data_IF_532419494180
#
_entry.id   IF_532419494180
#
_cell.length_a   1.000
_cell.length_b   1.000
_cell.length_c   1.000
_cell.angle_alpha   90.00
_cell.angle_beta   90.00
_cell.angle_gamma   90.00
#
_symmetry.space_group_name_H-M   'P 1'
#
loop_
_entity.id
_entity.type
_entity.pdbx_description
1 polymer ?
#
# COMPACT_ATOMS: atom_id res chain seq x y z
N UNK A 1 -19.71 -24.69 15.72
CA UNK A 1 -19.89 -24.43 14.38
C UNK A 1 -21.21 -23.65 14.25
N UNK A 2 -21.68 -22.41 14.08
CA UNK A 2 -22.78 -21.48 14.05
C UNK A 2 -23.37 -21.09 13.03
N UNK A 3 -24.33 -21.11 12.56
CA UNK A 3 -25.13 -20.46 11.11
C UNK A 3 -25.87 -18.96 11.43
N UNK A 4 -25.03 -17.86 11.12
CA UNK A 4 -25.55 -16.56 11.63
C UNK A 4 -24.98 -15.31 10.57
N UNK A 5 -25.77 -14.33 10.77
CA UNK A 5 -25.11 -13.30 10.51
C UNK A 5 -24.05 -12.61 11.25
N UNK A 6 -23.22 -11.96 10.30
CA UNK A 6 -21.80 -11.74 10.89
C UNK A 6 -21.87 -10.05 11.23
N UNK A 7 -23.30 -9.55 10.88
CA UNK A 7 -23.57 -8.20 11.18
C UNK A 7 -24.26 -8.34 12.67
N UNK A 8 -24.48 -9.26 13.12
CA UNK A 8 -25.50 -9.19 14.20
C UNK A 8 -24.80 -10.62 15.10
N UNK A 9 -23.67 -10.28 16.00
CA UNK A 9 -23.20 -10.97 17.00
C UNK A 9 -23.70 -11.05 18.22
N UNK A 10 -25.27 -10.48 18.68
CA UNK A 10 -25.93 -9.88 19.85
C UNK A 10 -25.69 -11.45 21.09
N UNK A 11 -25.53 -12.33 20.17
CA UNK A 11 -25.46 -13.90 21.29
C UNK A 11 -23.89 -13.91 21.55
N UNK A 12 -23.01 -13.39 21.27
CA UNK A 12 -21.89 -12.75 22.07
C UNK A 12 -21.86 -11.62 22.89
N UNK A 13 -21.25 -12.07 24.06
CA UNK A 13 -21.72 -10.61 25.05
C UNK A 13 -20.18 -9.51 24.65
N UNK A 14 -20.25 -8.44 25.17
CA UNK A 14 -19.18 -7.65 24.48
C UNK A 14 -17.66 -8.08 25.45
N UNK A 15 -16.86 -7.44 25.23
CA UNK A 15 -15.48 -7.88 25.75
C UNK A 15 -15.19 -9.46 25.72
N UNK A 16 -15.70 -10.25 25.03
CA UNK A 16 -16.18 -11.98 25.36
C UNK A 16 -14.99 -12.66 24.17
N UNK A 17 -14.19 -12.05 23.26
CA UNK A 17 -13.20 -12.84 22.49
C UNK A 17 -11.95 -12.40 22.64
N UNK A 18 -10.96 -13.04 22.86
CA UNK A 18 -9.68 -12.91 22.57
C UNK A 18 -8.89 -13.01 21.40
N UNK A 19 -9.60 -13.60 20.01
CA UNK A 19 -9.12 -13.47 19.15
C UNK A 19 -9.62 -13.15 17.80
N UNK A 20 -10.38 -12.87 16.97
CA UNK A 20 -11.08 -13.00 15.74
C UNK A 20 -9.71 -12.39 14.50
N UNK A 21 -10.08 -13.93 13.88
CA UNK A 21 -9.54 -14.51 12.63
C UNK A 21 -10.27 -14.54 11.46
N UNK A 22 -10.58 -13.96 10.58
CA UNK A 22 -11.82 -13.86 9.33
C UNK A 22 -11.22 -13.67 8.41
N UNK A 23 -11.57 -14.14 6.68
CA UNK A 23 -11.40 -14.01 6.07
C UNK A 23 -12.72 -13.60 5.31
N UNK A 24 -13.21 -12.58 4.82
CA UNK A 24 -14.52 -12.16 4.79
C UNK A 24 -15.20 -12.59 3.13
N UNK A 25 -15.87 -12.64 2.63
CA UNK A 25 -16.21 -13.16 1.51
C UNK A 25 -16.20 -11.87 -0.08
N UNK A 26 -15.51 -11.42 -0.28
CA UNK A 26 -15.06 -10.91 -1.59
C UNK A 26 -16.11 -10.23 -2.45
N UNK A 27 -15.89 -8.93 -2.45
CA UNK A 27 -17.34 -7.85 -3.22
C UNK A 27 -17.13 -8.79 -4.34
N UNK A 28 -18.33 -9.23 -5.14
CA UNK A 28 -18.16 -9.71 -6.28
C UNK A 28 -16.92 -10.48 -7.18
N UNK A 29 -16.01 -10.51 -6.25
CA UNK A 29 -14.99 -12.00 -6.57
C UNK A 29 -15.62 -13.47 -6.85
N UNK A 30 -16.05 -13.73 -6.09
CA UNK A 30 -16.02 -15.13 -6.23
C UNK A 30 -17.33 -15.43 -5.06
N UNK A 31 -18.33 -15.62 -5.65
CA UNK A 31 -20.11 -16.13 -5.20
C UNK A 31 -19.81 -17.55 -4.79
N UNK A 32 -20.63 -17.34 -3.26
CA UNK A 32 -20.55 -18.87 -2.52
C UNK A 32 -21.63 -19.47 -2.52
N UNK A 33 -22.67 -18.55 -2.96
CA UNK A 33 -24.06 -18.99 -2.49
C UNK A 33 -25.10 -19.01 -4.08
N UNK A 34 -25.67 -19.61 -4.36
CA UNK A 34 -26.91 -19.46 -5.21
C UNK A 34 -27.63 -18.23 -5.08
N UNK A 35 -27.24 -17.07 -4.92
CA UNK A 35 -28.25 -15.86 -5.00
C UNK A 35 -29.11 -15.61 -3.33
N UNK A 36 -28.39 -15.97 -2.44
CA UNK A 36 -28.96 -15.76 -0.84
C UNK A 36 -28.78 -14.24 -0.10
N UNK A 37 -30.05 -14.39 0.41
CA UNK A 37 -30.29 -12.46 0.77
C UNK A 37 -29.29 -12.95 1.95
N UNK A 38 -28.32 -10.96 2.22
CA UNK A 38 -27.48 -11.66 2.88
C UNK A 38 -25.73 -12.34 3.10
N UNK A 39 -25.73 -12.70 1.56
CA UNK A 39 -24.34 -12.80 0.79
C UNK A 39 -23.75 -11.49 0.22
N UNK A 40 -22.47 -11.14 1.54
CA UNK A 40 -22.03 -9.92 0.82
C UNK A 40 -20.94 -10.05 -0.18
N UNK A 41 -20.88 -11.39 -0.80
CA UNK A 41 -20.29 -11.98 -2.47
C UNK A 41 -21.01 -11.09 -3.21
N UNK A 42 -22.39 -11.01 -3.47
CA UNK A 42 -22.96 -10.27 -4.46
C UNK A 42 -22.33 -8.66 -4.53
N UNK A 43 -21.88 -8.23 -3.59
CA UNK A 43 -22.40 -6.64 -3.14
C UNK A 43 -21.30 -6.05 -4.06
N UNK A 44 -21.27 -4.97 -4.69
CA UNK A 44 -20.40 -4.07 -5.49
C UNK A 44 -19.29 -3.34 -3.99
N UNK A 45 -18.25 -2.68 -3.91
CA UNK A 45 -16.91 -2.19 -3.69
C UNK A 45 -17.81 -1.53 -2.40
N UNK A 46 -18.29 -0.47 -2.25
CA UNK A 46 -18.95 0.51 -2.05
C UNK A 46 -19.79 0.38 -0.82
N UNK A 47 -21.25 -0.74 -1.29
CA UNK A 47 -22.24 -1.51 -0.90
C UNK A 47 -21.17 -2.69 0.35
N UNK A 48 -20.33 -3.19 -0.26
CA UNK A 48 -19.57 -4.43 0.70
C UNK A 48 -18.82 -3.47 1.82
N UNK A 49 -18.39 -1.99 2.09
CA UNK A 49 -17.54 -1.45 2.60
C UNK A 49 -18.47 -1.55 3.84
N UNK A 50 -19.68 -0.92 3.21
CA UNK A 50 -21.14 -0.15 4.21
C UNK A 50 -21.41 -1.78 5.07
N UNK A 51 -21.49 -2.87 4.36
CA UNK A 51 -22.13 -3.88 5.41
C UNK A 51 -20.84 -4.14 6.44
N UNK A 52 -19.60 -3.97 5.98
CA UNK A 52 -18.34 -4.19 6.37
C UNK A 52 -18.30 -3.59 7.38
N UNK A 53 -19.01 -2.25 7.44
CA UNK A 53 -18.94 -1.43 8.84
C UNK A 53 -19.83 -1.78 9.89
N UNK A 54 -20.83 -2.29 9.92
CA UNK A 54 -21.17 -3.16 10.76
C UNK A 54 -21.02 -4.23 11.17
N UNK A 55 -20.10 -5.35 10.66
CA UNK A 55 -19.18 -6.49 10.64
C UNK A 55 -17.90 -6.12 11.87
N UNK A 56 -17.09 -4.90 11.17
CA UNK A 56 -16.33 -4.36 12.23
C UNK A 56 -16.86 -3.49 13.09
N UNK A 57 -17.95 -3.06 13.59
CA UNK A 57 -18.61 -2.46 15.08
C UNK A 57 -18.76 -3.85 15.96
N UNK A 58 -19.31 -4.89 15.22
CA UNK A 58 -19.45 -6.56 16.32
C UNK A 58 -18.62 -6.90 16.46
N UNK A 59 -17.36 -6.69 15.35
CA UNK A 59 -16.21 -7.26 16.07
C UNK A 59 -15.47 -6.54 16.97
N UNK A 60 -15.61 -5.13 16.91
CA UNK A 60 -14.97 -4.06 17.91
C UNK A 60 -15.69 -4.25 19.19
N UNK A 61 -16.97 -4.89 19.39
CA UNK A 61 -18.02 -5.03 20.53
C UNK A 61 -17.94 -6.48 21.42
N UNK A 62 -17.84 -7.37 20.61
CA UNK A 62 -17.02 -8.58 20.78
C UNK A 62 -15.66 -8.50 21.46
N UNK A 63 -14.64 -8.20 21.08
CA UNK A 63 -13.65 -7.92 21.36
C UNK A 63 -12.77 -7.40 22.75
N UNK A 64 -12.35 -7.91 23.05
CA UNK A 64 -11.51 -7.25 24.58
C UNK A 64 -10.33 -6.48 24.05
N UNK A 65 -10.20 -5.53 25.29
CA UNK A 65 -9.38 -4.27 24.80
C UNK A 65 -7.97 -5.41 25.11
N UNK A 66 -6.72 -4.74 24.00
CA UNK A 66 -5.60 -5.46 23.82
C UNK A 66 -5.74 -6.54 23.50
N UNK A 67 -6.90 -6.67 22.87
CA UNK A 67 -6.58 -8.26 21.88
C UNK A 67 -6.73 -8.02 20.44
N UNK A 68 -6.40 -8.88 19.43
CA UNK A 68 -6.21 -8.92 18.44
C UNK A 68 -7.52 -8.96 16.83
N UNK A 69 -7.37 -8.44 16.58
CA UNK A 69 -8.48 -8.81 15.11
C UNK A 69 -7.65 -8.99 13.58
N UNK A 70 -7.99 -10.06 13.05
CA UNK A 70 -7.14 -10.19 12.29
C UNK A 70 -8.03 -10.55 10.95
N UNK A 71 -7.37 -9.79 9.78
CA UNK A 71 -8.65 -9.74 8.77
C UNK A 71 -7.98 -10.41 7.25
N UNK A 72 -8.13 -10.98 6.29
CA UNK A 72 -7.53 -11.72 5.26
C UNK A 72 -8.11 -10.65 4.15
N UNK A 73 -7.59 -9.88 3.48
CA UNK A 73 -8.37 -9.85 2.38
C UNK A 73 -6.97 -8.97 0.95
N UNK A 74 -7.30 -9.45 -0.01
CA UNK A 74 -6.95 -9.14 -1.45
C UNK A 74 -7.82 -7.91 -2.06
N UNK A 75 -6.45 -6.97 -2.73
CA UNK A 75 -7.10 -6.09 -3.67
C UNK A 75 -7.95 -6.52 -4.96
N UNK A 76 -8.84 -5.89 -5.64
CA UNK A 76 -9.58 -6.21 -6.67
C UNK A 76 -8.54 -5.47 -8.06
N UNK A 77 -9.59 -5.59 -9.02
CA UNK A 77 -9.00 -5.20 -10.66
C UNK A 77 -9.97 -4.80 -11.16
N UNK A 78 -10.53 -3.67 -11.84
CA UNK A 78 -11.70 -2.89 -12.81
C UNK A 78 -10.84 -2.23 -13.72
N UNK A 79 -10.96 -2.54 -15.21
CA UNK A 79 -10.18 -1.77 -16.39
C UNK A 79 -9.23 -1.67 -16.10
N UNK A 80 -8.81 -2.86 -15.91
CA UNK A 80 -7.00 -3.09 -15.64
C UNK A 80 -6.33 -1.93 -14.98
N UNK A 81 -7.12 -1.25 -13.75
CA UNK A 81 -6.88 -0.62 -12.74
C UNK A 81 -7.04 -1.52 -11.04
N UNK A 82 -6.08 -1.19 -10.36
CA UNK A 82 -6.48 -2.51 -8.93
C UNK A 82 -7.00 -1.06 -8.22
N UNK A 83 -8.72 -1.74 -7.55
CA UNK A 83 -9.48 -1.20 -6.71
C UNK A 83 -8.46 -1.54 -5.30
N UNK A 84 -8.30 -0.92 -3.97
CA UNK A 84 -7.56 -1.23 -3.39
C UNK A 84 -8.28 -1.24 -2.01
N UNK A 85 -9.16 -2.66 -2.11
CA UNK A 85 -10.28 -2.95 -1.09
C UNK A 85 -9.51 -3.39 0.10
N UNK A 86 -8.59 -3.93 0.14
CA UNK A 86 -7.53 -4.02 1.52
C UNK A 86 -7.34 -2.85 2.15
N UNK A 87 -6.88 -1.37 1.66
CA UNK A 87 -7.00 -0.41 1.90
C UNK A 87 -8.19 0.43 2.69
N UNK A 88 -9.01 0.47 1.69
CA UNK A 88 -10.36 0.48 2.31
C UNK A 88 -11.17 0.00 3.15
N UNK A 89 -10.98 -1.39 3.66
CA UNK A 89 -11.74 -2.14 4.21
C UNK A 89 -10.49 -1.41 5.98
N UNK A 90 -9.60 -1.34 5.96
CA UNK A 90 -8.33 -0.83 6.81
C UNK A 90 -9.42 0.68 7.46
N UNK A 91 -9.26 1.32 6.61
CA UNK A 91 -10.28 3.06 6.99
C UNK A 91 -11.45 2.51 7.84
N UNK A 92 -12.45 1.24 7.32
CA UNK A 92 -14.02 0.34 8.01
C UNK A 92 -13.48 0.37 9.35
N UNK A 93 -12.40 -0.52 9.40
CA UNK A 93 -12.15 -0.93 10.84
C UNK A 93 -11.64 -0.10 11.91
N UNK A 94 -10.66 1.05 11.25
CA UNK A 94 -9.92 2.20 11.94
C UNK A 94 -11.03 3.11 12.72
N UNK A 95 -12.44 3.12 11.95
CA UNK A 95 -13.56 4.14 11.89
C UNK A 95 -14.13 3.59 12.82
N UNK A 96 -14.08 2.06 13.02
CA UNK A 96 -14.68 0.76 14.22
C UNK A 96 -13.91 1.38 15.52
N UNK A 97 -12.97 2.46 15.32
CA UNK A 97 -12.16 2.15 16.83
C UNK A 97 -11.01 1.33 16.99
N UNK A 98 -10.79 0.94 16.03
CA UNK A 98 -9.78 -0.39 16.18
C UNK A 98 -8.30 0.91 15.61
N UNK A 99 -7.02 0.08 16.13
CA UNK A 99 -5.83 0.37 16.02
C UNK A 99 -4.91 -0.49 14.68
N UNK A 100 -4.70 0.19 13.60
CA UNK A 100 -3.55 -0.90 12.84
C UNK A 100 -2.07 -0.93 13.61
N UNK A 101 -2.06 -2.59 14.22
CA UNK A 101 -1.25 -2.96 14.84
C UNK A 101 -0.38 -3.67 13.74
N UNK A 102 -0.67 -4.30 12.85
CA UNK A 102 0.50 -5.20 12.01
C UNK A 102 -0.50 -4.73 10.45
N UNK A 103 0.41 -4.89 9.39
CA UNK A 103 0.04 -4.67 8.65
C UNK A 103 1.21 -5.99 7.52
N UNK A 104 0.26 -7.52 7.00
CA UNK A 104 1.33 -8.70 6.80
C UNK A 104 0.96 -8.37 5.37
N UNK A 105 1.67 -8.78 4.34
CA UNK A 105 1.98 -9.41 3.08
C UNK A 105 2.15 -10.68 3.09
N UNK A 106 0.55 -11.43 2.48
CA UNK A 106 0.89 -12.57 2.29
C UNK A 106 1.60 -13.27 0.72
N UNK A 107 1.95 -13.05 0.75
CA UNK A 107 2.12 -13.63 -1.13
C UNK A 107 1.86 -14.92 -1.60
N UNK A 108 0.99 -15.18 -2.69
CA UNK A 108 0.01 -16.15 -2.96
C UNK A 108 1.71 -16.89 -4.13
N UNK A 109 1.27 -18.07 -3.57
CA UNK A 109 2.88 -18.95 -4.36
C UNK A 109 2.45 -19.65 -5.46
N UNK A 110 0.95 -19.96 -5.48
CA UNK A 110 0.47 -20.67 -6.83
C UNK A 110 -0.16 -19.55 -8.00
N UNK A 111 0.66 -18.42 -8.15
CA UNK A 111 0.33 -17.49 -9.52
C UNK A 111 2.02 -17.45 -9.91
N UNK A 112 2.01 -18.98 -10.73
CA UNK A 112 3.02 -18.97 -11.58
C UNK A 112 1.73 -18.36 -13.21
N UNK A 113 2.30 -17.34 -13.56
CA UNK A 113 2.34 -16.64 -15.01
C UNK A 113 2.55 -17.51 -15.70
N UNK A 114 1.37 -18.17 -16.37
CA UNK A 114 1.53 -19.41 -17.60
C UNK A 114 2.03 -18.25 -19.17
N UNK A 115 2.38 -18.67 -20.42
CA UNK A 115 2.95 -17.74 -20.90
C UNK A 115 2.05 -17.03 -21.45
N UNK A 116 0.32 -17.27 -21.73
CA UNK A 116 -0.70 -16.66 -22.02
C UNK A 116 -0.99 -15.18 -21.13
N UNK A 117 -0.62 -15.67 -19.39
CA UNK A 117 -0.77 -14.58 -18.53
C UNK A 117 -0.02 -13.05 -19.05
N UNK A 118 1.30 -13.69 -19.19
CA UNK A 118 2.35 -13.00 -19.08
C UNK A 118 2.64 -12.19 -20.49
N UNK A 119 1.96 -12.83 -21.74
CA UNK A 119 1.83 -12.06 -22.80
C UNK A 119 0.63 -11.08 -22.74
N UNK A 120 -0.17 -11.67 -21.90
CA UNK A 120 -1.92 -10.97 -21.80
C UNK A 120 -1.14 -9.42 -21.03
N UNK A 121 -0.22 -9.60 -19.79
CA UNK A 121 -0.05 -8.95 -19.11
C UNK A 121 1.02 -7.62 -19.51
N UNK A 122 1.86 -8.16 -20.52
CA UNK A 122 2.80 -7.14 -21.37
C UNK A 122 1.89 -6.42 -22.22
N UNK A 123 0.85 -7.81 -23.26
CA UNK A 123 0.34 -6.92 -24.10
C UNK A 123 -0.76 -5.82 -23.37
N UNK A 124 -1.27 -5.65 -22.30
CA UNK A 124 -2.20 -4.80 -21.81
C UNK A 124 -1.64 -3.76 -20.66
N UNK A 125 -0.66 -3.78 -21.13
CA UNK A 125 0.09 -3.11 -19.57
C UNK A 125 -1.28 -3.57 -18.01
N UNK A 126 -0.88 -4.63 -17.87
CA UNK A 126 -1.10 -4.78 -16.01
C UNK A 126 -0.53 -5.38 -15.51
N UNK A 127 -0.76 -5.60 -14.56
CA UNK A 127 0.33 -6.89 -13.22
C UNK A 127 -1.05 -7.71 -12.76
N UNK A 128 -0.38 -9.19 -12.67
CA UNK A 128 -1.38 -9.75 -12.11
C UNK A 128 -1.07 -10.01 -10.54
N UNK A 129 -2.27 -9.90 -9.39
CA UNK A 129 -2.18 -9.93 -8.18
C UNK A 129 -1.81 -11.27 -7.68
N UNK A 130 -0.65 -11.01 -6.93
CA UNK A 130 -0.02 -11.63 -6.11
C UNK A 130 0.11 -11.96 -4.85
N UNK A 131 -0.44 -11.02 -4.30
CA UNK A 131 -0.49 -10.67 -2.50
C UNK A 131 -2.23 -10.72 -2.30
N UNK A 132 -2.15 -10.74 -0.73
CA UNK A 132 -3.05 -10.43 -0.15
C UNK A 132 -2.38 -9.53 1.07
N UNK A 133 -3.44 -8.98 1.88
CA UNK A 133 -3.23 -8.02 2.85
C UNK A 133 -3.69 -8.99 4.26
N UNK A 134 -3.08 -9.33 5.29
CA UNK A 134 -3.44 -9.56 6.13
C UNK A 134 -3.13 -8.51 7.28
N UNK A 135 -3.65 -7.24 7.47
CA UNK A 135 -4.16 -6.35 8.63
C UNK A 135 -4.56 -6.83 10.02
N UNK A 136 -3.54 -6.75 10.75
CA UNK A 136 -3.50 -6.78 12.46
C UNK A 136 -4.62 -5.94 12.94
N UNK A 137 -5.44 -5.74 13.60
CA UNK A 137 -6.02 -4.72 14.01
C UNK A 137 -5.76 -5.30 16.04
N UNK A 138 -6.18 -4.10 16.61
CA UNK A 138 -5.57 -4.39 18.05
C UNK A 138 -7.10 -3.41 18.28
N UNK A 139 -7.74 -3.64 19.40
CA UNK A 139 -8.87 -2.92 20.58
C UNK A 139 -8.17 -2.22 21.11
N UNK A 140 -7.47 -1.07 21.60
CA UNK A 140 -7.06 -0.17 22.24
C UNK A 140 -7.56 -0.38 23.54
N UNK A 141 -6.56 -0.65 24.81
CA UNK A 141 -6.87 -0.26 26.24
C UNK A 141 -7.43 0.83 26.63
N UNK A 142 -8.22 1.27 27.44
CA UNK A 142 -8.18 2.36 28.28
C UNK A 142 -7.77 3.35 28.23
N UNK A 143 -6.56 3.03 28.97
CA UNK A 143 -5.26 4.02 29.12
C UNK A 143 -4.71 4.47 27.97
N UNK A 144 -4.97 3.62 25.95
CA UNK A 144 -5.01 4.07 25.26
C UNK A 144 -5.79 5.00 24.54
N UNK A 145 -6.98 5.01 24.55
CA UNK A 145 -8.17 5.58 24.11
C UNK A 145 -7.73 7.18 24.31
N UNK A 146 -8.08 7.68 23.73
CA UNK A 146 -7.52 9.22 23.51
C UNK A 146 -6.35 9.77 23.24
N UNK A 147 -5.13 9.04 23.87
CA UNK A 147 -3.87 9.77 23.28
C UNK A 147 -3.95 10.29 21.99
N UNK A 148 -4.12 11.28 22.03
CA UNK A 148 -3.15 11.98 20.64
C UNK A 148 -1.70 12.67 21.07
N UNK A 149 -0.97 11.67 20.82
CA UNK A 149 0.33 11.86 20.81
C UNK A 149 0.95 12.65 19.83
N UNK A 150 0.97 14.23 20.91
CA UNK A 150 1.62 15.30 20.23
C UNK A 150 3.17 15.31 20.17
N UNK A 151 3.88 14.75 19.24
CA UNK A 151 4.97 15.04 18.71
C UNK A 151 4.91 15.81 18.42
N UNK A 152 5.86 16.78 18.81
CA UNK A 152 6.90 18.12 18.27
C UNK A 152 8.60 16.69 17.96
N UNK A 153 8.10 17.13 16.74
CA UNK A 153 9.78 16.34 16.60
C UNK A 153 10.45 17.05 15.86
N UNK A 154 11.96 17.65 15.80
CA UNK A 154 12.73 18.07 15.53
C UNK A 154 12.75 16.63 13.84
N UNK A 155 12.03 17.20 13.07
CA UNK A 155 12.13 16.62 11.52
C UNK A 155 12.98 16.89 10.78
N UNK A 156 14.06 16.21 9.78
CA UNK A 156 14.41 16.95 9.01
C UNK A 156 13.64 17.61 7.90
N UNK A 157 13.88 18.90 7.33
CA UNK A 157 13.20 18.96 5.90
C UNK A 157 13.84 18.52 4.77
N UNK A 158 12.87 18.42 4.20
CA UNK A 158 12.85 17.36 2.38
C UNK A 158 12.96 18.51 1.48
N UNK A 159 14.25 17.68 0.73
CA UNK A 159 14.16 18.34 -1.00
C UNK A 159 13.75 17.51 -1.83
N UNK A 160 13.75 17.76 -3.07
CA UNK A 160 13.67 17.29 -4.12
C UNK A 160 14.58 17.39 -4.92
N UNK A 161 14.95 16.69 -5.82
CA UNK A 161 15.86 16.34 -6.67
C UNK A 161 15.70 15.53 -8.20
N UNK A 162 16.21 16.38 -9.35
CA UNK A 162 16.25 15.63 -10.29
C UNK A 162 17.50 14.42 -10.76
N UNK A 163 16.92 13.10 -10.78
CA UNK A 163 18.16 11.93 -11.32
C UNK A 163 18.15 11.39 -12.31
N UNK A 164 19.42 11.09 -13.17
CA UNK A 164 19.44 10.59 -13.71
C UNK A 164 19.63 8.91 -14.08
N UNK A 165 18.88 8.15 -14.98
CA UNK A 165 18.84 6.99 -14.81
C UNK A 165 20.48 6.21 -14.81
N UNK A 166 20.78 5.91 -13.87
CA UNK A 166 22.41 4.81 -13.62
C UNK A 166 22.22 3.20 -13.96
N UNK A 167 22.25 2.82 -15.03
CA UNK A 167 22.28 1.34 -15.22
C UNK A 167 23.11 0.62 -16.04
N UNK A 168 23.72 -0.29 -16.15
CA UNK A 168 23.93 -0.82 -16.91
C UNK A 168 23.44 -2.60 -17.10
N UNK A 169 22.50 -2.96 -16.39
CA UNK A 169 22.29 -4.39 -16.10
C UNK A 169 20.48 -4.57 -17.74
N UNK A 170 20.98 -5.51 -18.60
CA UNK A 170 20.37 -5.15 -19.46
C UNK A 170 19.41 -6.26 -19.18
N UNK A 171 17.42 -5.96 -19.23
CA UNK A 171 16.52 -7.00 -19.23
C UNK A 171 15.82 -7.24 -20.35
N UNK A 172 15.82 -8.43 -20.29
CA UNK A 172 15.25 -9.31 -21.55
C UNK A 172 13.54 -9.67 -20.85
N UNK A 173 13.06 -9.87 -19.54
CA UNK A 173 11.87 -9.77 -19.05
C UNK A 173 11.67 -8.91 -18.54
N UNK A 174 10.24 -8.64 -18.14
CA UNK A 174 9.52 -7.42 -17.33
C UNK A 174 8.56 -8.40 -16.25
N UNK A 175 8.92 -8.31 -14.73
CA UNK A 175 7.83 -8.56 -14.09
C UNK A 175 6.36 -8.15 -14.41
N UNK A 176 5.37 -9.13 -14.18
CA UNK A 176 4.49 -9.40 -14.59
C UNK A 176 3.06 -10.06 -13.14
N UNK A 177 3.96 -10.03 -12.16
CA UNK A 177 2.99 -9.59 -11.16
C UNK A 177 3.64 -8.59 -9.95
N UNK A 178 2.44 -8.21 -8.90
CA UNK A 178 2.03 -6.76 -8.26
C UNK A 178 3.19 -7.44 -7.19
N UNK A 179 4.13 -8.52 -6.84
CA UNK A 179 5.13 -9.05 -6.10
C UNK A 179 6.48 -9.41 -6.50
N UNK A 180 7.45 -8.12 -6.75
CA UNK A 180 8.77 -8.07 -6.67
C UNK A 180 9.73 -8.29 -6.25
N UNK A 181 10.54 -9.46 -6.57
CA UNK A 181 11.69 -10.07 -5.86
C UNK A 181 13.25 -10.04 -6.29
N UNK A 182 13.96 -9.11 -5.80
CA UNK A 182 15.09 -8.73 -6.68
C UNK A 182 16.41 -9.09 -5.37
N UNK A 183 17.19 -9.54 -6.17
CA UNK A 183 18.57 -9.58 -5.71
C UNK A 183 18.85 -8.02 -4.52
N UNK A 184 19.47 -7.92 -3.56
CA UNK A 184 19.44 -6.69 -2.75
C UNK A 184 20.75 -5.84 -3.27
N UNK A 185 21.68 -6.21 -3.98
CA UNK A 185 22.76 -5.46 -4.72
C UNK A 185 22.47 -4.65 -6.14
N UNK A 186 21.19 -6.09 -6.82
CA UNK A 186 20.64 -5.10 -7.50
C UNK A 186 18.68 -5.06 -7.93
N UNK A 187 18.50 -4.27 -6.25
CA UNK A 187 17.04 -4.23 -6.44
C UNK A 187 16.48 -2.90 -7.24
N UNK A 188 17.46 -2.12 -6.77
CA UNK A 188 17.19 -0.75 -6.97
C UNK A 188 17.19 -0.39 -8.60
N UNK A 189 18.03 -1.11 -9.11
CA UNK A 189 18.26 -1.04 -10.94
C UNK A 189 17.61 -1.89 -11.35
N UNK A 190 16.93 -2.99 -11.29
CA UNK A 190 16.12 -3.65 -11.70
C UNK A 190 14.37 -3.00 -11.51
N UNK A 191 14.28 -2.79 -10.35
CA UNK A 191 13.23 -1.47 -10.14
C UNK A 191 13.27 -0.66 -11.39
N UNK A 192 13.99 0.32 -11.16
CA UNK A 192 14.10 1.43 -12.53
C UNK A 192 13.67 0.90 -13.27
N UNK A 193 14.64 -0.08 -14.23
CA UNK A 193 14.10 -0.80 -15.50
C UNK A 193 12.67 -1.54 -15.93
N UNK A 194 12.35 -1.86 -14.74
CA UNK A 194 10.76 -2.71 -14.99
C UNK A 194 10.16 -1.72 -14.87
N UNK A 195 9.67 -0.49 -14.12
CA UNK A 195 9.09 0.75 -14.47
C UNK A 195 9.53 1.73 -15.37
N UNK A 196 10.33 1.60 -15.63
CA UNK A 196 10.45 2.46 -16.81
C UNK A 196 10.05 1.93 -18.31
N UNK A 197 10.60 0.78 -18.53
CA UNK A 197 10.24 0.17 -19.52
C UNK A 197 8.96 -0.53 -19.77
N UNK A 198 8.31 -0.38 -18.81
CA UNK A 198 6.72 -0.71 -19.05
C UNK A 198 5.67 0.33 -18.64
N UNK A 199 6.03 1.69 -18.53
CA UNK A 199 5.31 3.01 -18.57
C UNK A 199 5.66 4.20 -19.16
N UNK A 200 6.91 3.79 -19.80
CA UNK A 200 7.24 4.49 -20.90
C UNK A 200 8.59 3.64 -21.76
N UNK A 201 8.60 4.59 -23.14
CA UNK A 201 9.16 4.41 -24.50
C UNK A 201 10.61 4.45 -24.73
N UNK A 202 10.97 4.49 -23.56
CA UNK A 202 12.61 4.64 -23.12
C UNK A 202 12.81 6.04 -23.03
N UNK A 203 12.83 7.12 -23.42
CA UNK A 203 13.12 7.97 -23.75
C UNK A 203 12.43 9.54 -22.84
N UNK A 204 11.05 9.31 -22.87
CA UNK A 204 10.18 10.45 -22.49
C UNK A 204 9.31 9.87 -20.99
N UNK A 205 10.40 10.40 -19.88
CA UNK A 205 10.80 9.67 -18.67
C UNK A 205 11.43 10.93 -17.99
N UNK A 206 10.69 11.01 -16.47
CA UNK A 206 11.88 11.76 -15.63
C UNK A 206 12.00 10.91 -14.05
N UNK A 207 13.11 11.10 -13.62
CA UNK A 207 13.40 10.81 -12.54
C UNK A 207 13.29 11.80 -10.95
N UNK A 208 12.22 11.13 -10.11
CA UNK A 208 12.39 12.56 -9.19
C UNK A 208 12.93 11.97 -7.80
N UNK A 209 13.79 12.52 -7.12
CA UNK A 209 14.10 11.85 -5.77
C UNK A 209 13.59 13.20 -4.72
N UNK A 210 12.91 12.32 -3.64
CA UNK A 210 12.55 13.07 -2.36
C UNK A 210 13.75 12.95 -0.90
N UNK A 211 14.29 13.42 -1.17
CA UNK A 211 15.51 13.22 -0.06
C UNK A 211 15.47 14.18 1.23
N UNK A 212 16.44 13.82 2.33
CA UNK A 212 16.36 14.89 3.50
C UNK A 212 17.41 16.18 3.16
N UNK A 213 16.95 17.12 4.22
CA UNK A 213 17.66 18.28 4.16
C UNK A 213 17.51 18.95 5.01
N UNK A 214 19.28 19.37 5.25
CA UNK A 214 19.54 20.21 6.72
C UNK A 214 19.02 21.65 6.57
N UNK A 215 18.34 21.88 4.99
CA UNK A 215 17.75 22.93 5.18
C UNK A 215 16.20 23.26 4.63
N UNK A 216 15.33 24.51 5.03
CA UNK A 216 13.45 24.20 5.14
C UNK A 216 13.29 23.64 3.40
N UNK A 217 12.59 23.34 3.15
CA UNK A 217 11.78 22.90 1.67
C UNK A 217 12.41 23.64 0.54
N UNK A 218 12.97 23.60 -0.46
CA UNK A 218 12.94 24.66 -1.45
C UNK A 218 12.03 23.75 -2.45
N UNK A 219 11.08 24.48 -2.39
CA UNK A 219 10.38 24.68 -3.43
C UNK A 219 10.95 24.54 -5.15
N UNK A 220 11.25 23.55 -5.65
CA UNK A 220 11.68 23.01 -7.16
C UNK A 220 10.71 23.29 -7.93
N UNK A 221 11.23 24.34 -8.74
CA UNK A 221 10.67 24.82 -10.13
C UNK A 221 11.38 23.75 -10.84
N UNK A 222 10.68 22.42 -11.15
CA UNK A 222 10.93 21.33 -12.29
C UNK A 222 10.75 21.98 -13.36
N UNK A 223 11.72 22.44 -14.31
CA UNK A 223 11.64 22.80 -15.50
C UNK A 223 11.11 21.51 -16.57
N UNK A 224 9.74 21.25 -15.94
CA UNK A 224 9.09 19.99 -16.28
C UNK A 224 9.11 20.11 -18.06
N UNK A 225 9.72 19.19 -18.58
CA UNK A 225 9.73 18.61 -20.37
C UNK A 225 8.01 18.38 -20.29
N UNK A 226 7.34 19.06 -21.42
CA UNK A 226 5.94 18.69 -21.16
C UNK A 226 5.91 17.32 -21.60
N UNK A 227 4.70 16.85 -22.31
CA UNK A 227 4.42 15.57 -22.16
C UNK A 227 5.19 14.31 -22.29
N UNK A 228 5.79 14.08 -20.77
CA UNK A 228 6.12 13.24 -20.13
C UNK A 228 5.10 12.20 -20.20
N UNK A 229 5.73 10.46 -20.76
CA UNK A 229 4.70 9.04 -20.54
C UNK A 229 5.00 8.56 -18.85
N UNK A 230 6.15 9.15 -18.47
CA UNK A 230 6.32 8.48 -17.16
C UNK A 230 6.83 9.81 -16.12
N UNK A 231 6.43 10.21 -14.77
CA UNK A 231 7.69 10.55 -13.77
C UNK A 231 7.55 9.02 -12.68
N UNK A 232 9.26 8.88 -12.02
CA UNK A 232 9.34 8.08 -11.50
C UNK A 232 9.85 8.65 -9.93
N UNK A 233 9.09 8.73 -8.98
CA UNK A 233 9.03 9.35 -7.66
C UNK A 233 9.88 8.37 -7.20
N UNK A 234 11.43 8.36 -6.25
CA UNK A 234 11.65 7.59 -5.44
C UNK A 234 11.86 8.19 -4.41
N UNK A 235 11.97 7.60 -3.18
CA UNK A 235 11.64 8.27 -1.55
C UNK A 235 12.56 7.51 -0.66
N UNK A 236 14.26 7.99 -1.12
CA UNK A 236 15.38 7.26 -0.36
C UNK A 236 15.21 8.02 1.06
N UNK A 237 14.41 9.40 1.32
CA UNK A 237 14.18 9.85 2.64
C UNK A 237 13.14 8.69 3.83
N UNK A 238 12.31 7.74 3.20
CA UNK A 238 12.05 6.73 3.52
C UNK A 238 12.64 5.35 4.23
N UNK A 239 13.73 5.50 3.31
CA UNK A 239 14.60 4.17 3.80
C UNK A 239 15.14 3.98 5.35
N UNK A 240 15.45 3.20 5.82
CA UNK A 240 15.77 2.90 6.93
C UNK A 240 17.42 3.23 6.89
N UNK A 241 17.66 3.09 6.23
CA UNK A 241 19.35 3.32 5.90
C UNK A 241 19.89 4.64 5.91
N UNK A 242 18.64 5.74 6.03
CA UNK A 242 18.74 7.28 5.64
C UNK A 242 19.51 7.55 7.27
N UNK A 243 18.97 7.06 8.65
CA UNK A 243 19.34 7.52 9.60
C UNK A 243 18.73 8.86 10.23
N UNK A 244 18.40 9.55 9.53
CA UNK A 244 16.97 10.69 9.51
C UNK A 244 15.91 10.52 9.83
N UNK A 245 15.51 11.21 11.13
CA UNK A 245 13.39 11.05 10.74
C UNK A 245 12.75 11.68 10.04
N UNK A 246 12.23 11.02 9.28
CA UNK A 246 10.76 12.06 8.58
C UNK A 246 9.64 12.54 8.99
N UNK A 247 9.02 13.04 9.48
CA UNK A 247 7.72 13.17 9.48
C UNK A 247 6.61 13.08 8.82
N UNK A 248 5.81 11.76 8.79
CA UNK A 248 5.35 11.21 7.73
C UNK A 248 4.45 12.14 7.03
N UNK A 249 3.59 13.39 7.66
CA UNK A 249 2.79 14.53 6.85
C UNK A 249 3.36 15.33 6.70
N UNK A 250 4.60 15.89 6.89
CA UNK A 250 5.42 16.83 6.07
C UNK A 250 5.60 16.16 4.51
N UNK A 251 6.18 14.76 4.63
CA UNK A 251 6.10 13.80 3.71
C UNK A 251 5.30 13.67 2.69
N UNK A 252 3.82 13.52 3.39
CA UNK A 252 2.40 13.61 2.37
C UNK A 252 1.89 15.04 1.73
N UNK A 253 2.24 15.71 2.70
CA UNK A 253 1.91 17.60 1.93
C UNK A 253 2.71 17.65 1.56
N UNK A 254 4.31 17.07 1.20
CA UNK A 254 5.24 17.19 -0.03
C UNK A 254 4.55 16.75 -1.29
N UNK A 255 4.63 15.77 -0.41
CA UNK A 255 3.98 14.76 -2.28
C UNK A 255 3.22 15.24 -2.49
N UNK A 256 1.69 15.52 -2.26
CA UNK A 256 0.27 16.17 -2.92
C UNK A 256 1.27 17.44 -3.33
N UNK A 257 1.97 18.86 -3.05
CA UNK A 257 1.96 19.68 -3.74
C UNK A 257 2.95 19.12 -4.66
N UNK A 258 3.35 18.23 -4.75
CA UNK A 258 4.67 17.86 -5.95
C UNK A 258 3.43 16.84 -7.10
N UNK A 259 2.72 16.15 -6.45
CA UNK A 259 1.68 15.53 -7.73
C UNK A 259 1.24 17.05 -8.36
N UNK A 260 0.89 17.54 -7.71
CA UNK A 260 0.04 18.54 -8.43
C UNK A 260 0.97 19.73 -9.32
N UNK A 261 2.25 19.57 -8.93
CA UNK A 261 2.90 21.00 -9.86
C UNK A 261 3.35 19.50 -11.19
N UNK A 262 3.69 18.57 -11.02
CA UNK A 262 4.26 17.74 -12.09
C UNK A 262 2.80 17.32 -12.75
N UNK A 263 1.72 17.01 -12.55
CA UNK A 263 0.66 16.55 -13.29
C UNK A 263 0.46 17.51 -14.63
N UNK A 264 0.99 18.87 -14.76
CA UNK A 264 0.78 19.25 -16.54
C UNK A 264 1.82 18.72 -17.01
N UNK A 265 2.82 18.81 -16.40
CA UNK A 265 3.83 17.91 -17.27
C UNK A 265 3.78 16.49 -17.91
N UNK A 266 2.95 15.79 -17.11
CA UNK A 266 2.46 13.86 -17.74
C UNK A 266 1.25 14.01 -18.93
N UNK A 267 1.80 13.68 -19.61
CA UNK A 267 0.09 13.54 -20.50
C UNK A 267 -1.01 12.78 -20.41
N UNK A 268 -1.73 12.81 -20.95
CA UNK A 268 -2.95 11.87 -20.87
C UNK A 268 -3.12 10.71 -21.15
N UNK A 269 -3.12 9.64 -19.76
CA UNK A 269 -2.87 8.15 -20.32
C UNK A 269 -1.25 7.93 -19.86
N UNK A 270 -0.74 9.01 -19.34
CA UNK A 270 0.83 8.40 -18.85
C UNK A 270 1.27 8.79 -16.95
N UNK A 271 2.04 8.28 -16.49
CA UNK A 271 1.96 7.82 -15.19
C UNK A 271 2.61 8.53 -14.55
N UNK A 272 2.01 8.31 -13.10
CA UNK A 272 3.36 8.80 -11.63
C UNK A 272 3.24 7.45 -11.09
N UNK A 273 4.48 7.34 -11.22
CA UNK A 273 4.98 6.17 -10.17
C UNK A 273 5.86 6.55 -8.90
N UNK A 274 5.42 5.99 -7.70
CA UNK A 274 5.74 6.32 -6.43
C UNK A 274 6.45 5.32 -5.81
N UNK A 275 8.07 5.59 -5.08
CA UNK A 275 7.86 4.48 -4.15
C UNK A 275 7.92 5.12 -3.04
N UNK A 276 7.23 4.30 -2.06
CA UNK A 276 7.24 4.15 -0.82
C UNK A 276 7.66 3.28 0.35
N UNK A 277 7.19 3.27 1.56
CA UNK A 277 7.49 2.46 2.57
C UNK A 277 6.62 2.76 4.27
N UNK A 278 6.28 1.62 4.62
CA UNK A 278 5.29 1.95 5.74
C UNK A 278 7.00 1.57 6.66
N UNK A 279 6.35 2.63 7.78
CA UNK A 279 6.97 3.30 8.86
C UNK A 279 6.63 2.81 10.24
N UNK A 280 7.81 2.51 10.95
CA UNK A 280 7.40 2.33 12.35
C UNK A 280 7.88 2.96 13.36
N UNK A 281 7.10 3.87 14.25
CA UNK A 281 6.75 4.64 15.29
C UNK A 281 6.75 4.42 16.95
N UNK A 282 7.74 3.21 17.31
CA UNK A 282 7.40 2.94 18.57
C UNK A 282 6.64 1.83 17.79
N UNK A 283 5.47 1.50 18.97
CA UNK A 283 4.35 0.55 18.38
C UNK A 283 2.83 0.68 17.79
N UNK A 284 3.73 2.08 16.98
CA UNK A 284 2.64 2.14 15.91
C UNK A 284 2.96 2.21 14.31
N UNK A 285 2.25 1.20 13.66
CA UNK A 285 2.50 0.81 12.23
C UNK A 285 2.02 2.76 11.53
N UNK A 286 2.71 3.09 10.79
CA UNK A 286 2.54 4.15 9.93
C UNK A 286 2.36 3.48 8.44
N UNK A 287 0.77 3.26 7.75
CA UNK A 287 0.84 2.32 6.40
C UNK A 287 0.86 3.30 5.14
N UNK A 288 2.17 3.86 4.70
CA UNK A 288 2.29 4.97 4.31
C UNK A 288 1.76 4.77 2.72
N UNK A 289 2.12 3.61 2.09
CA UNK A 289 1.49 3.00 1.04
C UNK A 289 -0.23 3.39 1.04
N UNK A 290 -1.07 2.96 1.85
CA UNK A 290 -2.63 3.38 2.31
C UNK A 290 -2.50 4.84 2.31
N UNK A 291 -2.02 5.72 2.97
CA UNK A 291 -1.70 7.00 2.89
C UNK A 291 -1.67 7.93 1.93
N UNK A 292 -0.63 7.56 1.59
CA UNK A 292 -0.53 7.80 -0.12
C UNK A 292 -2.07 7.36 -0.90
N UNK A 293 -2.48 6.37 -0.89
CA UNK A 293 -3.63 5.73 -1.68
C UNK A 293 -4.91 6.48 -1.55
N UNK A 294 -5.40 6.81 -0.34
CA UNK A 294 -5.74 7.98 -0.10
C UNK A 294 -5.70 9.36 -0.07
N UNK A 295 -4.68 10.29 -0.16
CA UNK A 295 -4.46 11.18 -0.54
C UNK A 295 -4.55 11.41 -1.53
N UNK A 296 -4.27 10.94 -2.90
CA UNK A 296 -3.98 11.27 -4.26
C UNK A 296 -5.52 10.28 -4.54
N UNK A 297 -6.55 10.40 -3.76
CA UNK A 297 -8.10 10.13 -4.70
C UNK A 297 -8.31 11.31 -5.11
N UNK A 298 -8.05 11.95 -6.55
CA UNK A 298 -8.08 12.90 -7.07
C UNK A 298 -8.91 12.77 -8.34
N UNK A 299 -9.73 13.75 -9.15
CA UNK A 299 -10.16 13.11 -10.70
C UNK A 299 -8.74 13.07 -11.66
N UNK A 300 -7.53 13.54 -11.67
CA UNK A 300 -6.66 13.56 -12.06
C UNK A 300 -5.19 12.31 -12.46
N UNK A 301 -5.85 11.50 -11.25
CA UNK A 301 -4.61 10.28 -11.14
C UNK A 301 -6.03 9.20 -10.71
N UNK A 302 -5.58 8.08 -11.51
CA UNK A 302 -6.12 6.81 -11.24
C UNK A 302 -5.55 5.31 -11.20
N UNK A 303 -5.67 5.41 -9.84
CA UNK A 303 -4.80 3.80 -9.27
C UNK A 303 -4.54 2.77 -10.06
N UNK A 304 -3.45 2.65 -10.78
CA UNK A 304 -3.20 1.68 -11.85
C UNK A 304 -2.50 0.15 -11.34
N UNK A 305 -1.66 0.71 -10.11
CA UNK A 305 -0.79 -0.57 -9.48
C UNK A 305 -0.08 -0.29 -7.99
N UNK A 306 -0.62 -1.41 -7.27
CA UNK A 306 0.31 -1.67 -5.83
C UNK A 306 1.19 -2.56 -6.25
N UNK A 307 2.21 -2.45 -6.24
CA UNK A 307 3.20 -3.47 -6.24
C UNK A 307 4.35 -3.26 -4.87
N UNK A 308 4.14 -4.83 -4.69
CA UNK A 308 5.11 -4.67 -3.34
C UNK A 308 6.94 -5.46 -3.94
N UNK A 309 7.51 -4.49 -3.26
CA UNK A 309 8.99 -5.20 -3.68
C UNK A 309 9.76 -5.41 -2.22
N UNK A 310 10.26 -6.53 -2.99
CA UNK A 310 11.06 -7.14 -1.64
C UNK A 310 12.56 -7.49 -2.11
N UNK A 311 13.62 -7.40 -1.29
CA UNK A 311 14.97 -7.95 -1.29
C UNK A 311 14.67 -9.65 -0.97
N UNK A 312 15.01 -10.27 -2.27
CA UNK A 312 15.22 -11.56 -2.67
C UNK A 312 16.06 -12.36 -1.75
N UNK A 313 17.18 -11.96 -1.08
CA UNK A 313 18.43 -12.51 -0.56
C UNK A 313 17.75 -12.67 0.91
N UNK A 314 17.02 -12.04 1.52
CA UNK A 314 15.74 -12.80 2.35
C UNK A 314 16.92 -13.23 3.69
N UNK A 315 18.17 -13.53 3.81
CA UNK A 315 18.49 -14.01 5.11
C UNK A 315 18.69 -12.81 5.66
N UNK A 316 18.14 -12.17 6.19
CA UNK A 316 18.09 -11.64 7.63
C UNK A 316 18.57 -12.29 8.39
N UNK A 317 19.20 -13.10 8.83
CA UNK A 317 19.42 -13.75 10.47
C UNK A 317 18.50 -13.05 11.08
N UNK A 318 16.97 -13.42 11.85
CA UNK A 318 16.54 -12.85 12.71
C UNK A 318 17.73 -12.47 13.82
N UNK A 319 17.25 -10.99 13.84
CA UNK A 319 18.32 -10.24 14.48
C UNK A 319 17.53 -9.83 15.84
N UNK A 320 17.65 -10.94 16.81
CA UNK A 320 17.65 -11.14 18.16
C UNK A 320 17.91 -9.97 18.96
N UNK A 321 17.14 -8.55 18.91
CA UNK A 321 17.45 -7.19 19.46
C UNK A 321 16.52 -6.39 19.03
N UNK A 322 15.32 -6.26 18.23
CA UNK A 322 14.22 -5.56 17.84
C UNK A 322 13.03 -5.76 18.94
N UNK A 323 12.53 -5.40 19.52
CA UNK A 323 10.94 -5.28 20.18
C UNK A 323 10.45 -6.46 20.05
N UNK A 324 10.45 -7.39 20.62
CA UNK A 324 9.93 -8.96 19.95
C UNK A 324 8.34 -8.72 19.83
N UNK A 325 7.77 -7.71 20.01
CA UNK A 325 6.55 -7.51 20.31
C UNK A 325 5.94 -6.99 18.96
N UNK A 326 6.51 -6.64 17.94
CA UNK A 326 6.29 -5.90 16.21
C UNK A 326 7.17 -6.71 15.49
N UNK A 327 6.37 -6.47 14.23
CA UNK A 327 7.27 -7.48 13.02
C UNK A 327 7.56 -6.40 12.05
N UNK A 328 9.07 -6.83 11.73
CA UNK A 328 9.64 -5.96 10.97
C UNK A 328 9.24 -5.62 9.32
N UNK A 329 9.11 -4.60 9.10
CA UNK A 329 9.06 -4.00 7.42
C UNK A 329 10.30 -4.62 7.15
N UNK A 330 9.98 -5.28 5.98
CA UNK A 330 10.81 -5.44 5.17
C UNK A 330 10.48 -5.72 3.24
N UNK A 331 9.46 -4.98 3.17
CA UNK A 331 8.86 -4.71 2.14
C UNK A 331 8.92 -3.11 2.38
N UNK A 332 9.17 -2.52 0.57
CA UNK A 332 8.89 -1.19 -0.15
C UNK A 332 7.33 -1.31 -1.30
N UNK A 333 7.24 -0.44 -0.95
CA UNK A 333 5.65 -0.20 -2.57
C UNK A 333 6.27 0.69 -3.62
N UNK A 334 5.33 0.34 -4.54
CA UNK A 334 5.31 1.52 -5.66
C UNK A 334 4.35 1.54 -6.32
N UNK A 335 3.64 2.78 -5.47
CA UNK A 335 2.26 2.86 -6.40
C UNK A 335 2.45 3.40 -7.47
N UNK A 336 1.50 2.93 -8.86
CA UNK A 336 1.54 3.36 -9.83
C UNK A 336 0.04 3.66 -10.10
N UNK A 337 0.38 5.19 -10.61
CA UNK A 337 -1.43 6.01 -10.95
C UNK A 337 -0.96 6.21 -13.09
N UNK A 338 -2.00 6.36 -13.72
CA UNK A 338 -2.52 6.82 -14.54
C UNK A 338 -3.56 7.87 -15.05
N UNK A 339 -2.45 8.95 -15.74
CA UNK A 339 -3.41 10.69 -15.26
C UNK A 339 -4.45 9.85 -16.04
N UNK A 340 -5.87 10.31 -15.89
CA UNK A 340 -7.09 10.28 -16.80
C UNK A 340 -7.15 11.72 -17.82
#
# INVERSE_FOLDING_TARGET
LRVGDARNLSWLGANSIDLICTHPPYANIIQYTDNKEGDLSFLDVEEFLNEMAAVAAENFRVLKPGRQCAVLIGDMRRKKHVIPLAFKLINVYLEAGFRLRELIIKRQHNCKTTGFWYESSIKNNFLLLAHEYLPVFEKPTENQAGRILKVQEEATGLAISQERLESTIKINKLETTTVWLFPGDKKEELTDKNIIKRYSSGDNFEIIKIDSSDNESQAIKLKAKKDLELVWVKSPVLSPSNGKRVNPQDYLERLQSLSYEIQPGVRLGGYLAIETRDLRKREQLIPMAKLIVDLLQDEAWWLKEIIVEIEADGQKKFVQGGNQDFLDIMHSYILVYERK
#
